data_IF_467417199922
#
_entry.id   IF_467417199922
#
_cell.length_a   1.000
_cell.length_b   1.000
_cell.length_c   1.000
_cell.angle_alpha   90.00
_cell.angle_beta   90.00
_cell.angle_gamma   90.00
#
_symmetry.space_group_name_H-M   'P 1'
#
loop_
_entity.id
_entity.type
_entity.pdbx_description
1 polymer ?
#
# COMPACT_ATOMS: atom_id res chain seq x y z
N UNK A 1 23.40 -7.45 19.48
CA UNK A 1 23.06 -6.20 18.51
C UNK A 1 23.57 -5.11 19.40
N UNK A 2 24.21 -4.49 18.21
CA UNK A 2 24.90 -2.94 18.91
C UNK A 2 23.81 -2.38 19.16
N UNK A 3 23.52 -1.14 20.69
CA UNK A 3 22.52 -0.37 21.10
C UNK A 3 23.07 0.98 20.40
N UNK A 4 23.01 1.02 18.90
CA UNK A 4 22.66 2.88 18.82
C UNK A 4 22.29 3.47 19.58
N UNK A 5 23.07 4.57 19.70
CA UNK A 5 22.38 6.18 20.27
C UNK A 5 21.66 6.64 19.51
N UNK A 6 20.46 7.35 20.20
CA UNK A 6 19.93 8.62 19.64
C UNK A 6 21.01 9.21 18.52
N UNK A 7 21.94 9.81 18.98
CA UNK A 7 22.64 10.37 18.12
C UNK A 7 23.08 10.01 16.97
N UNK A 8 23.54 8.63 16.85
CA UNK A 8 23.76 7.65 16.10
C UNK A 8 23.13 7.18 14.81
N UNK A 9 21.63 7.45 15.60
CA UNK A 9 20.98 6.68 14.72
C UNK A 9 20.40 8.31 13.80
N UNK A 10 20.31 9.62 14.22
CA UNK A 10 19.76 10.91 13.97
C UNK A 10 20.87 11.06 12.52
N UNK A 11 22.03 11.13 13.11
CA UNK A 11 23.24 10.97 12.05
C UNK A 11 23.12 10.02 10.86
N UNK A 12 22.48 8.79 11.54
CA UNK A 12 22.65 8.14 9.93
C UNK A 12 21.11 8.17 9.30
N UNK A 13 20.37 9.11 10.20
CA UNK A 13 19.28 9.48 9.45
C UNK A 13 19.56 11.04 8.51
N UNK A 14 20.47 11.86 8.74
CA UNK A 14 20.78 12.86 8.08
C UNK A 14 22.00 12.64 6.99
N UNK A 15 22.54 11.79 6.88
CA UNK A 15 24.07 11.23 6.37
C UNK A 15 23.14 10.43 4.69
N UNK A 16 21.55 9.60 4.74
CA UNK A 16 20.57 9.21 4.10
C UNK A 16 19.87 10.41 3.50
N UNK A 17 19.59 11.21 4.02
CA UNK A 17 18.90 12.27 3.60
C UNK A 17 19.56 13.40 2.61
N UNK A 18 20.74 13.57 3.10
CA UNK A 18 21.91 14.77 2.50
C UNK A 18 22.35 14.08 1.72
N UNK A 19 22.92 12.51 1.29
CA UNK A 19 23.22 11.26 0.21
C UNK A 19 21.69 11.03 -0.85
N UNK A 20 20.55 11.67 -0.36
CA UNK A 20 19.45 11.18 -1.06
C UNK A 20 19.42 9.54 -1.30
N UNK A 21 20.16 8.86 -0.44
CA UNK A 21 19.82 7.51 -0.20
C UNK A 21 18.39 6.97 0.51
N UNK A 22 17.08 7.23 -0.43
CA UNK A 22 16.11 6.67 -0.13
C UNK A 22 16.03 5.13 0.72
N UNK A 23 16.97 4.37 -0.15
CA UNK A 23 16.41 2.68 0.41
C UNK A 23 17.14 2.56 2.07
N UNK A 24 18.36 3.56 2.53
CA UNK A 24 18.62 3.46 4.10
C UNK A 24 17.94 4.47 4.95
N UNK A 25 17.12 5.59 4.32
CA UNK A 25 16.33 6.02 4.93
C UNK A 25 15.22 5.45 4.98
N UNK A 26 14.80 4.73 4.36
CA UNK A 26 13.79 3.89 4.52
C UNK A 26 13.81 2.79 5.30
N UNK A 27 14.70 2.26 5.41
CA UNK A 27 15.30 1.17 6.32
C UNK A 27 14.57 2.10 7.70
N UNK A 28 15.87 3.11 8.06
CA UNK A 28 15.51 4.21 9.15
C UNK A 28 14.30 3.96 9.63
N UNK A 29 13.38 4.42 9.31
CA UNK A 29 12.04 4.79 9.44
C UNK A 29 10.56 3.43 9.44
N UNK A 30 11.20 2.49 8.71
CA UNK A 30 10.35 1.26 8.94
C UNK A 30 10.44 0.80 10.36
N UNK A 31 9.01 0.07 10.58
CA UNK A 31 8.80 -0.82 11.65
C UNK A 31 9.34 -2.36 11.35
N UNK A 32 9.90 -2.87 9.93
CA UNK A 32 10.68 -3.39 9.55
C UNK A 32 12.22 -3.87 10.09
N UNK A 33 12.40 -2.35 10.31
CA UNK A 33 13.89 -2.56 11.16
C UNK A 33 14.30 -3.08 12.44
N UNK A 34 15.39 -3.23 12.71
CA UNK A 34 15.55 -3.82 14.00
C UNK A 34 15.48 -2.65 15.20
N UNK A 35 15.27 -1.46 14.85
CA UNK A 35 16.22 -0.23 15.58
C UNK A 35 15.17 -0.04 16.18
N UNK A 36 13.60 -0.24 15.62
CA UNK A 36 12.06 -0.11 16.44
C UNK A 36 12.18 -1.05 18.06
N UNK A 37 12.97 -2.06 17.97
CA UNK A 37 13.19 -2.51 19.16
C UNK A 37 14.17 -2.47 20.51
N UNK A 38 14.86 -1.11 19.77
CA UNK A 38 15.82 -0.59 20.93
C UNK A 38 15.58 0.11 21.92
N UNK A 39 14.92 0.19 23.37
CA UNK A 39 14.53 0.77 24.33
C UNK A 39 15.39 2.44 24.12
N UNK A 40 16.65 2.70 23.96
CA UNK A 40 17.17 3.78 23.56
C UNK A 40 16.53 5.10 22.70
N UNK A 41 15.83 4.46 21.70
CA UNK A 41 14.81 5.26 20.75
C UNK A 41 13.69 5.43 20.73
N UNK A 42 13.30 4.28 21.73
CA UNK A 42 12.09 4.83 22.40
C UNK A 42 11.49 5.77 23.28
N UNK A 43 11.64 6.86 22.77
CA UNK A 43 11.40 8.06 23.07
C UNK A 43 10.03 9.25 23.07
N UNK A 44 9.58 9.52 24.56
CA UNK A 44 8.02 9.99 24.18
C UNK A 44 8.46 11.67 23.72
N UNK A 45 9.69 12.38 24.20
CA UNK A 45 9.92 13.59 23.59
C UNK A 45 10.94 14.09 22.69
N UNK A 46 11.26 13.24 21.70
CA UNK A 46 12.66 13.43 21.13
C UNK A 46 12.20 14.80 20.40
N UNK A 47 11.74 15.61 19.95
CA UNK A 47 11.71 16.78 19.12
C UNK A 47 12.85 17.74 19.50
N UNK A 48 13.41 18.02 21.01
CA UNK A 48 14.78 19.27 20.70
C UNK A 48 15.92 18.24 20.25
N UNK A 49 15.85 17.04 20.17
CA UNK A 49 17.00 16.27 19.39
C UNK A 49 17.17 16.07 17.85
N UNK A 50 15.89 16.00 17.55
CA UNK A 50 15.72 16.01 16.41
C UNK A 50 16.01 17.39 15.74
N UNK A 51 15.84 17.92 16.07
CA UNK A 51 15.47 19.64 15.67
C UNK A 51 17.02 20.26 15.67
N UNK A 52 17.70 19.50 16.29
CA UNK A 52 19.21 20.02 16.33
C UNK A 52 19.95 19.10 14.98
N UNK A 53 19.95 18.27 14.85
CA UNK A 53 20.01 17.50 13.81
C UNK A 53 19.72 17.42 12.70
N UNK A 54 18.43 17.78 12.46
CA UNK A 54 17.19 16.91 10.90
C UNK A 54 17.22 18.91 10.69
N UNK A 55 16.68 19.09 9.27
CA UNK A 55 16.15 20.27 8.53
C UNK A 55 14.46 19.84 8.82
N UNK A 56 13.63 20.79 8.64
CA UNK A 56 12.30 20.56 8.49
C UNK A 56 11.84 20.06 7.14
N UNK A 57 11.34 19.07 6.48
CA UNK A 57 10.10 18.63 7.81
C UNK A 57 10.57 17.51 8.42
N UNK A 58 12.11 17.11 7.93
CA UNK A 58 12.14 15.44 8.40
C UNK A 58 12.89 15.90 10.17
N UNK A 59 13.20 17.06 10.59
CA UNK A 59 13.35 16.74 12.28
C UNK A 59 11.46 16.15 12.77
N UNK A 60 10.59 16.91 11.72
CA UNK A 60 9.00 16.40 12.73
C UNK A 60 8.51 14.91 12.26
N UNK A 61 9.10 14.75 11.19
CA UNK A 61 9.05 13.25 10.74
C UNK A 61 9.72 12.16 11.41
N UNK A 62 11.05 11.82 11.56
CA UNK A 62 11.69 11.49 12.90
C UNK A 62 11.56 11.41 14.13
N UNK A 63 11.42 13.11 14.75
CA UNK A 63 10.58 12.63 16.18
C UNK A 63 9.04 12.06 16.11
N UNK A 64 8.67 12.01 14.89
CA UNK A 64 7.13 11.59 15.59
C UNK A 64 7.75 9.92 14.90
N UNK A 65 8.72 9.29 14.31
CA UNK A 65 9.02 7.98 14.23
C UNK A 65 9.31 7.47 15.68
N UNK A 66 9.82 8.41 16.45
CA UNK A 66 10.96 7.57 17.56
C UNK A 66 9.31 7.84 18.79
N UNK A 67 8.45 8.97 18.75
CA UNK A 67 7.68 8.34 19.42
C UNK A 67 6.60 7.29 19.08
N UNK A 68 6.19 6.97 17.62
CA UNK A 68 5.72 6.14 17.31
C UNK A 68 6.51 4.62 17.86
N UNK A 69 7.43 4.91 18.14
CA UNK A 69 8.02 3.30 18.71
C UNK A 69 7.97 3.29 19.99
N UNK A 70 8.04 4.33 20.50
CA UNK A 70 7.75 4.01 21.97
C UNK A 70 6.30 3.71 22.32
N UNK A 71 5.22 4.40 21.43
CA UNK A 71 4.04 4.22 21.78
C UNK A 71 3.60 2.50 21.35
N UNK A 72 4.10 1.86 20.35
CA UNK A 72 4.15 0.46 20.07
C UNK A 72 4.68 -0.44 21.48
N UNK A 73 6.45 0.33 21.60
CA UNK A 73 6.61 -0.47 22.81
C UNK A 73 5.55 -0.52 24.00
N UNK A 74 4.57 0.65 24.35
CA UNK A 74 3.66 0.34 25.16
C UNK A 74 2.66 0.03 24.77
N UNK A 75 2.02 -1.04 23.45
CA UNK A 75 0.71 -1.50 22.69
C UNK A 75 0.07 -0.66 22.78
N UNK A 76 -0.13 0.61 22.65
CA UNK A 76 -0.31 1.76 22.22
C UNK A 76 -0.78 2.00 20.87
N UNK A 77 -1.38 1.14 20.43
CA UNK A 77 -1.90 1.47 19.04
C UNK A 77 -2.79 2.76 18.30
N UNK A 78 -3.58 3.26 19.03
CA UNK A 78 -3.80 5.18 18.91
C UNK A 78 -3.17 5.74 18.64
N UNK A 79 -2.41 5.44 19.97
CA UNK A 79 -1.17 6.25 19.80
C UNK A 79 -0.22 6.37 18.68
N UNK A 80 0.39 5.08 18.22
CA UNK A 80 1.51 4.75 16.91
C UNK A 80 0.94 5.38 15.89
N UNK A 81 -0.54 4.86 15.61
CA UNK A 81 -1.10 6.00 14.51
C UNK A 81 -1.27 7.29 14.19
N UNK A 82 -1.48 7.66 15.53
CA UNK A 82 -1.37 9.57 15.31
C UNK A 82 -0.12 9.62 15.05
N UNK A 83 0.71 9.52 15.44
CA UNK A 83 2.08 9.34 15.53
C UNK A 83 3.03 9.20 13.93
N UNK A 84 2.27 7.91 13.52
CA UNK A 84 2.62 7.76 11.78
C UNK A 84 1.54 8.30 10.84
N UNK A 85 0.45 8.90 11.43
CA UNK A 85 -0.20 10.29 10.64
C UNK A 85 0.68 11.03 10.40
N UNK A 86 1.27 11.86 11.37
CA UNK A 86 2.29 12.84 11.43
C UNK A 86 3.77 12.38 10.72
N UNK A 87 4.10 11.19 10.56
CA UNK A 87 4.93 10.99 9.75
C UNK A 87 4.82 11.20 7.92
N UNK A 88 3.79 10.68 7.80
CA UNK A 88 3.02 10.77 6.51
C UNK A 88 3.19 12.13 5.98
N UNK A 89 1.92 12.70 6.67
CA UNK A 89 1.97 14.41 6.82
C UNK A 89 3.33 15.34 6.49
N UNK A 90 4.21 14.68 7.27
CA UNK A 90 5.78 15.72 7.39
C UNK A 90 6.29 15.01 6.06
N UNK A 91 6.51 13.71 5.68
CA UNK A 91 6.86 12.97 4.48
C UNK A 91 6.19 13.67 3.25
N UNK A 92 5.10 14.03 3.22
CA UNK A 92 4.12 14.20 2.40
C UNK A 92 4.88 15.78 1.69
N UNK A 93 5.04 16.77 2.81
CA UNK A 93 5.54 18.16 2.38
C UNK A 93 6.87 18.10 1.66
N UNK A 94 7.89 17.13 2.32
CA UNK A 94 9.15 17.08 1.90
C UNK A 94 8.95 16.60 -0.13
N UNK A 95 8.23 15.58 -0.06
CA UNK A 95 7.83 14.66 -1.33
C UNK A 95 7.04 15.59 -2.73
N UNK A 96 6.48 16.38 -1.66
CA UNK A 96 5.90 17.61 -2.68
C UNK A 96 6.92 18.45 -3.26
N UNK A 97 8.25 18.94 -2.35
CA UNK A 97 9.12 19.99 -2.51
C UNK A 97 9.72 19.77 -3.42
N UNK A 98 10.23 17.97 -3.40
CA UNK A 98 11.14 17.46 -4.64
C UNK A 98 10.62 17.43 -6.30
N UNK A 99 11.75 17.96 -7.21
CA UNK A 99 10.99 17.93 -8.62
C UNK A 99 11.99 17.46 -8.98
N UNK A 100 11.27 16.36 -10.18
CA UNK A 100 11.96 15.85 -10.99
C UNK A 100 12.93 14.73 -10.64
N UNK A 101 12.83 14.23 -9.71
CA UNK A 101 13.20 13.23 -8.42
C UNK A 101 12.26 12.50 -7.55
N UNK A 102 12.81 10.62 -7.80
CA UNK A 102 12.36 9.71 -7.24
C UNK A 102 12.68 9.26 -5.71
N UNK A 103 13.81 9.82 -5.88
CA UNK A 103 15.03 8.67 -4.21
C UNK A 103 13.97 8.24 -3.27
N UNK A 104 13.24 9.34 -2.87
CA UNK A 104 12.50 9.13 -1.90
C UNK A 104 11.05 8.02 -1.74
N UNK A 105 10.90 7.44 -3.30
CA UNK A 105 10.37 6.62 -3.35
C UNK A 105 10.11 5.08 -2.61
N UNK A 106 11.53 4.61 -2.01
CA UNK A 106 11.67 4.02 -0.69
C UNK A 106 10.78 4.37 0.31
N UNK A 107 11.13 5.17 0.89
CA UNK A 107 10.43 6.37 2.19
C UNK A 107 9.22 6.13 2.21
N UNK A 108 8.63 6.38 0.99
CA UNK A 108 7.25 6.69 0.74
C UNK A 108 6.59 5.43 0.54
N UNK A 109 7.37 4.01 0.09
CA UNK A 109 6.77 2.43 0.20
C UNK A 109 6.85 2.54 1.76
N UNK A 110 7.74 2.74 2.63
CA UNK A 110 8.02 2.29 4.32
C UNK A 110 6.68 2.90 4.41
N UNK A 111 6.57 4.27 4.85
CA UNK A 111 5.76 4.87 5.67
C UNK A 111 4.20 4.71 5.66
N UNK A 112 3.82 4.69 4.15
CA UNK A 112 2.45 4.29 3.66
C UNK A 112 2.20 2.90 3.84
N UNK A 113 2.78 1.76 4.32
CA UNK A 113 3.03 0.38 4.35
C UNK A 113 2.97 0.44 6.38
N UNK A 114 3.46 1.53 6.84
CA UNK A 114 3.21 1.05 7.88
C UNK A 114 2.16 2.23 8.82
N UNK A 115 1.57 2.56 7.92
CA UNK A 115 0.80 3.53 7.94
C UNK A 115 -1.00 2.80 8.08
N UNK A 116 -0.75 1.87 7.11
CA UNK A 116 -2.22 1.05 6.75
C UNK A 116 -2.18 -0.15 7.99
N UNK A 117 -1.04 -0.70 8.35
CA UNK A 117 -0.57 -1.57 9.35
C UNK A 117 -1.03 -1.64 11.05
N UNK A 118 -0.50 -0.07 11.20
CA UNK A 118 -1.35 0.81 12.18
C UNK A 118 -2.80 1.44 12.21
N UNK A 119 -3.39 1.88 11.24
CA UNK A 119 -4.40 2.31 11.16
C UNK A 119 -5.42 1.22 11.61
N UNK A 120 -4.97 -0.30 10.64
CA UNK A 120 -5.64 -1.32 11.11
C UNK A 120 -5.43 -1.93 12.60
N UNK A 121 -4.68 -1.72 13.45
CA UNK A 121 -4.33 -2.13 14.41
C UNK A 121 -5.16 -1.43 15.22
N UNK A 122 -5.32 0.16 15.20
CA UNK A 122 -5.93 1.03 16.34
C UNK A 122 -7.22 1.01 16.06
N UNK A 123 -7.63 0.57 14.79
CA UNK A 123 -9.39 0.47 14.17
C UNK A 123 -9.96 -1.08 15.25
N UNK A 124 -8.99 -2.26 15.41
CA UNK A 124 -8.86 -3.27 16.36
C UNK A 124 -8.96 -2.60 16.97
N UNK A 125 -8.09 -1.95 18.11
CA UNK A 125 -8.53 -1.84 19.77
C UNK A 125 -9.40 -1.15 20.06
N UNK A 126 -9.88 0.00 19.04
CA UNK A 126 -11.26 1.03 19.27
C UNK A 126 -12.55 -0.23 19.37
N UNK A 127 -12.37 -0.32 18.01
CA UNK A 127 -13.59 -1.53 18.14
C UNK A 127 -13.71 -2.62 19.51
N UNK A 128 -13.06 -3.18 19.81
CA UNK A 128 -13.29 -3.75 21.28
C UNK A 128 -12.89 -2.63 22.45
N UNK A 129 -13.04 -1.78 22.16
CA UNK A 129 -13.17 -0.87 23.77
C UNK A 129 -14.51 0.10 22.99
N UNK A 130 -15.03 -0.26 22.16
CA UNK A 130 -16.30 -0.37 22.18
C UNK A 130 -16.76 1.84 21.46
N UNK A 131 -15.56 2.45 20.82
CA UNK A 131 -14.90 3.69 20.99
C UNK A 131 -15.00 4.17 19.24
N UNK A 132 -15.02 2.86 18.57
CA UNK A 132 -15.25 3.31 16.91
C UNK A 132 -15.97 2.28 16.34
N UNK A 133 -16.06 2.58 15.19
CA UNK A 133 -16.56 1.82 13.92
C UNK A 133 -15.63 0.88 13.48
N UNK A 134 -16.20 -0.43 12.85
CA UNK A 134 -14.89 -0.79 12.12
C UNK A 134 -14.77 -0.44 11.13
N UNK A 135 -13.18 0.56 10.72
CA UNK A 135 -13.00 1.09 9.08
C UNK A 135 -12.62 2.32 9.55
N UNK A 136 -12.78 2.74 10.94
CA UNK A 136 -12.89 4.41 10.78
C UNK A 136 -11.41 5.16 10.50
N UNK A 137 -9.88 4.32 10.94
CA UNK A 137 -9.44 4.46 10.92
C UNK A 137 -8.54 4.33 9.69
N UNK A 138 -9.17 3.23 9.09
CA UNK A 138 -8.65 2.88 7.66
C UNK A 138 -9.01 4.04 6.46
N UNK A 139 -10.27 4.44 7.13
CA UNK A 139 -10.13 5.25 5.83
C UNK A 139 -10.05 6.40 6.35
N UNK A 140 -9.29 7.07 7.26
CA UNK A 140 -8.83 8.29 7.55
C UNK A 140 -7.20 7.97 6.91
N UNK A 141 -6.56 6.57 7.09
CA UNK A 141 -5.12 6.49 6.41
C UNK A 141 -5.90 6.20 5.20
N UNK A 142 -6.76 5.83 4.63
CA UNK A 142 -6.87 6.35 2.92
C UNK A 142 -6.91 7.43 2.54
N UNK A 143 -7.18 8.65 2.95
CA UNK A 143 -7.47 9.66 2.75
C UNK A 143 -5.63 10.32 2.30
N UNK A 144 -4.94 9.96 3.43
CA UNK A 144 -3.54 10.27 3.18
C UNK A 144 -2.73 9.82 2.02
N UNK A 145 -3.00 8.32 1.80
CA UNK A 145 -2.34 7.56 0.87
C UNK A 145 -2.97 8.15 -0.46
N UNK A 146 -4.02 8.70 -0.62
CA UNK A 146 -4.66 8.93 -1.54
C UNK A 146 -3.94 10.67 -1.76
N UNK A 147 -3.57 11.13 -1.20
CA UNK A 147 -2.73 12.59 -1.23
C UNK A 147 -1.35 12.18 -1.35
N UNK A 148 -0.50 10.91 -1.12
CA UNK A 148 0.77 10.48 -1.64
C UNK A 148 0.47 9.91 -3.25
N UNK A 149 -0.73 9.49 -3.14
CA UNK A 149 -0.71 8.98 -4.82
C UNK A 149 -1.01 10.10 -5.57
N UNK A 150 -2.10 11.05 -5.04
CA UNK A 150 -2.02 12.54 -6.13
C UNK A 150 -0.28 13.09 -6.42
N UNK A 151 0.37 13.25 -5.56
CA UNK A 151 1.63 13.61 -5.99
C UNK A 151 2.43 12.77 -6.92
N UNK A 152 2.27 11.60 -7.05
CA UNK A 152 2.98 10.41 -7.90
C UNK A 152 2.05 10.74 -9.25
N UNK A 153 0.58 10.76 -9.41
CA UNK A 153 0.19 10.82 -10.75
C UNK A 153 0.20 12.14 -11.05
N UNK A 154 0.29 13.61 -10.26
CA UNK A 154 0.49 14.53 -10.82
C UNK A 154 2.11 14.74 -11.81
N UNK A 155 3.04 14.19 -11.25
CA UNK A 155 4.40 14.33 -11.34
C UNK A 155 4.41 13.58 -13.07
N UNK A 156 4.34 15.03 -13.83
CA UNK A 156 4.01 14.81 -15.48
C UNK A 156 5.64 15.38 -16.25
N UNK A 157 6.58 16.44 -15.21
CA UNK A 157 7.21 16.81 -15.84
C UNK A 157 8.45 15.81 -16.12
N UNK A 158 8.86 14.98 -15.01
CA UNK A 158 10.45 14.42 -14.92
C UNK A 158 10.27 13.65 -15.93
N UNK A 159 11.71 13.18 -16.12
CA UNK A 159 11.52 11.89 -17.24
C UNK A 159 11.28 10.75 -16.63
N UNK A 160 10.90 9.42 -17.48
CA UNK A 160 10.51 8.36 -17.43
C UNK A 160 11.10 7.26 -15.51
N UNK A 161 12.38 7.52 -15.69
CA UNK A 161 13.48 7.39 -14.71
C UNK A 161 13.12 7.90 -13.17
N UNK A 162 13.21 8.87 -13.24
CA UNK A 162 13.24 9.94 -12.36
C UNK A 162 12.00 10.06 -11.74
N UNK A 163 10.52 10.13 -12.29
CA UNK A 163 9.01 9.92 -12.24
C UNK A 163 8.79 9.30 -10.76
N UNK A 164 8.11 9.99 -10.26
CA UNK A 164 7.46 9.28 -9.05
C UNK A 164 6.38 8.52 -9.69
N UNK A 165 5.74 8.44 -10.61
CA UNK A 165 4.73 7.46 -11.22
C UNK A 165 4.96 6.26 -11.11
N UNK A 166 5.84 5.93 -11.20
CA UNK A 166 7.08 4.74 -10.05
C UNK A 166 5.87 3.85 -9.08
N UNK A 167 5.82 4.87 -8.16
CA UNK A 167 5.02 5.13 -6.94
C UNK A 167 3.51 4.57 -6.97
N UNK A 168 2.50 4.57 -7.89
CA UNK A 168 1.81 4.57 -8.17
C UNK A 168 0.90 3.10 -7.72
N UNK A 169 1.47 2.01 -8.48
CA UNK A 169 0.96 1.01 -8.53
C UNK A 169 1.31 0.49 -6.71
N UNK A 170 2.45 0.48 -6.14
CA UNK A 170 2.53 0.53 -4.75
C UNK A 170 1.25 0.89 -4.14
N UNK A 171 0.86 2.59 -4.26
CA UNK A 171 -0.23 3.20 -3.15
C UNK A 171 -1.65 2.50 -3.37
N UNK A 172 -1.93 2.52 -4.91
CA UNK A 172 -3.04 1.68 -5.35
C UNK A 172 -2.99 0.55 -4.77
N UNK A 173 -1.97 -0.83 -4.18
CA UNK A 173 -1.80 -1.67 -4.22
C UNK A 173 -2.54 -1.94 -2.08
N UNK A 174 -2.17 -0.69 -1.81
CA UNK A 174 -2.40 -0.35 0.01
C UNK A 174 -3.91 -0.21 0.20
N UNK A 175 -4.18 0.36 -1.51
CA UNK A 175 -5.47 1.81 -0.91
C UNK A 175 -6.72 0.40 -1.48
N UNK A 176 -6.35 -0.55 -2.10
CA UNK A 176 -7.15 -1.67 -2.56
C UNK A 176 -7.27 -2.79 -0.80
N UNK A 177 -6.19 -2.93 -0.52
CA UNK A 177 -6.27 -3.60 0.52
C UNK A 177 -7.26 -3.01 1.63
N UNK A 178 -7.12 -1.17 2.12
CA UNK A 178 -8.26 -0.54 2.54
C UNK A 178 -9.86 -1.15 1.89
N UNK A 179 -10.06 -0.80 1.18
CA UNK A 179 -11.21 -0.10 0.30
C UNK A 179 -12.09 -1.82 -0.17
N UNK A 180 -10.95 -2.97 0.05
CA UNK A 180 -11.65 -4.11 0.22
C UNK A 180 -11.65 -4.60 1.91
N UNK A 181 -11.67 -4.16 2.60
CA UNK A 181 -11.74 -4.33 3.73
C UNK A 181 -12.56 -3.51 4.85
N UNK A 182 -13.12 -2.24 4.40
CA UNK A 182 -13.78 -1.40 4.60
C UNK A 182 -15.17 -1.65 3.52
N UNK A 183 -15.19 -2.28 2.44
CA UNK A 183 -15.97 -2.54 1.42
C UNK A 183 -16.57 -1.33 0.89
N UNK A 184 -15.59 -0.58 0.28
CA UNK A 184 -16.03 0.62 -0.30
C UNK A 184 -15.13 0.23 -2.05
N UNK A 185 -15.65 -0.72 -2.51
CA UNK A 185 -15.37 -0.99 -3.49
C UNK A 185 -15.43 -0.12 -4.86
N UNK A 186 -16.29 0.96 -4.85
CA UNK A 186 -16.55 1.93 -5.84
C UNK A 186 -15.28 2.90 -6.04
N UNK A 187 -14.23 3.23 -4.99
CA UNK A 187 -13.56 4.14 -4.96
C UNK A 187 -12.23 3.20 -5.76
N UNK A 188 -12.13 2.51 -6.10
CA UNK A 188 -11.06 1.64 -7.13
C UNK A 188 -11.36 1.61 -8.19
N UNK A 189 -12.25 2.19 -9.09
CA UNK A 189 -12.30 2.46 -9.99
C UNK A 189 -11.46 2.99 -10.78
N UNK A 190 -11.38 5.32 -10.24
CA UNK A 190 -10.58 5.79 -10.51
C UNK A 190 -9.59 5.56 -10.67
N UNK A 191 -8.50 4.37 -9.24
CA UNK A 191 -7.36 3.92 -9.19
C UNK A 191 -7.39 3.27 -10.61
N UNK A 192 -7.76 2.24 -10.79
CA UNK A 192 -8.01 1.01 -12.17
C UNK A 192 -7.42 2.06 -13.03
N UNK A 193 -8.05 3.11 -13.58
CA UNK A 193 -8.34 4.08 -14.61
C UNK A 193 -6.82 4.65 -14.83
N UNK A 194 -6.51 4.90 -13.72
CA UNK A 194 -5.54 5.88 -13.84
C UNK A 194 -3.87 5.10 -13.51
N UNK A 195 -4.13 3.73 -13.61
CA UNK A 195 -2.79 2.31 -13.68
C UNK A 195 -3.60 2.14 -15.04
N UNK A 196 -4.36 2.11 -15.52
CA UNK A 196 -4.37 1.47 -17.09
C UNK A 196 -4.04 2.56 -18.50
N UNK A 197 -3.94 4.00 -17.91
CA UNK A 197 -3.86 4.72 -18.40
C UNK A 197 -2.33 5.31 -18.19
N UNK A 198 -1.68 4.80 -17.34
CA UNK A 198 -0.20 4.76 -17.02
C UNK A 198 0.61 4.66 -18.53
N UNK A 199 1.39 4.78 -18.83
CA UNK A 199 3.08 4.16 -19.88
C UNK A 199 3.54 3.20 -18.99
N UNK A 200 3.73 3.15 -17.73
CA UNK A 200 4.44 2.42 -16.96
C UNK A 200 3.60 0.98 -16.57
N UNK A 201 2.31 0.62 -16.58
CA UNK A 201 1.48 -0.47 -16.09
C UNK A 201 2.44 -1.66 -16.55
N UNK A 202 3.40 -1.72 -17.70
CA UNK A 202 3.78 -3.14 -17.59
C UNK A 202 4.73 -3.16 -16.89
N UNK A 203 5.99 -2.27 -16.58
CA UNK A 203 7.06 -2.07 -16.04
C UNK A 203 7.24 -2.18 -14.76
N UNK A 204 6.06 -1.70 -14.03
CA UNK A 204 6.01 -2.16 -12.34
C UNK A 204 6.49 -3.83 -12.21
N UNK A 205 6.91 -3.73 -11.03
CA UNK A 205 7.48 -5.64 -10.43
C UNK A 205 6.42 -6.15 -10.56
N UNK A 206 6.60 -7.49 -10.92
CA UNK A 206 5.71 -8.44 -10.82
C UNK A 206 4.97 -8.87 -9.62
N UNK A 207 5.77 -8.70 -8.47
CA UNK A 207 4.87 -8.52 -7.00
C UNK A 207 3.85 -7.69 -7.00
N UNK A 208 3.65 -6.41 -7.54
CA UNK A 208 3.26 -5.34 -7.39
C UNK A 208 2.12 -5.81 -8.84
N UNK A 209 2.32 -5.96 -9.61
CA UNK A 209 1.15 -6.60 -11.06
C UNK A 209 0.07 -7.81 -10.13
N UNK A 210 1.08 -8.61 -9.44
CA UNK A 210 0.30 -9.77 -9.19
C UNK A 210 -0.85 -9.30 -7.99
N UNK A 211 -0.35 -8.30 -6.61
CA UNK A 211 -1.46 -8.08 -6.05
C UNK A 211 -2.44 -6.87 -6.69
N UNK A 212 -2.37 -6.41 -7.43
CA UNK A 212 -3.21 -5.42 -8.25
C UNK A 212 -4.11 -6.39 -9.30
N UNK A 213 -3.30 -7.36 -9.80
CA UNK A 213 -4.53 -7.94 -10.70
C UNK A 213 -5.33 -8.74 -10.03
N UNK A 214 -4.96 -9.35 -8.87
CA UNK A 214 -5.58 -9.86 -7.69
C UNK A 214 -7.03 -9.19 -7.27
N UNK A 215 -7.03 -7.96 -7.15
CA UNK A 215 -7.70 -7.15 -6.35
C UNK A 215 -9.02 -6.75 -7.77
N UNK A 216 -8.06 -5.98 -8.91
CA UNK A 216 -8.99 -6.33 -9.92
C UNK A 216 -10.14 -6.91 -10.42
N UNK A 217 -9.40 -8.56 -10.41
CA UNK A 217 -9.65 -9.82 -10.62
C UNK A 217 -11.07 -9.64 -9.49
N UNK A 218 -10.96 -9.59 -8.95
CA UNK A 218 -12.21 -9.74 -7.46
C UNK A 218 -13.13 -8.79 -7.50
N UNK A 219 -12.42 -7.54 -7.70
CA UNK A 219 -14.03 -6.31 -8.10
C UNK A 219 -14.99 -6.87 -9.22
N UNK A 220 -13.95 -7.12 -10.81
CA UNK A 220 -14.49 -8.11 -11.86
C UNK A 220 -15.47 -8.92 -11.55
N UNK A 221 -15.33 -9.79 -10.94
CA UNK A 221 -16.77 -10.89 -9.80
C UNK A 221 -17.56 -9.61 -9.12
N UNK A 222 -17.47 -8.86 -8.93
CA UNK A 222 -18.50 -7.88 -7.60
C UNK A 222 -19.46 -7.78 -9.07
N UNK A 223 -18.63 -6.68 -9.80
CA UNK A 223 -19.20 -6.29 -10.92
C UNK A 223 -20.14 -7.35 -12.09
N UNK A 224 -19.85 -8.62 -11.78
CA UNK A 224 -20.26 -9.83 -12.70
C UNK A 224 -19.48 -9.72 -14.24
N UNK A 225 -18.74 -9.01 -14.31
CA UNK A 225 -17.83 -9.07 -14.99
C UNK A 225 -16.56 -10.35 -15.14
N UNK A 226 -17.19 -11.58 -15.40
CA UNK A 226 -16.62 -13.06 -14.92
C UNK A 226 -15.51 -12.96 -16.01
N UNK A 227 -15.60 -12.63 -17.37
CA UNK A 227 -14.01 -12.56 -18.69
C UNK A 227 -13.25 -12.20 -18.08
N UNK A 228 -13.49 -10.69 -17.17
CA UNK A 228 -12.37 -10.12 -17.01
C UNK A 228 -11.98 -10.12 -15.51
N UNK A 229 -12.77 -10.78 -14.78
CA UNK A 229 -12.07 -11.65 -13.76
C UNK A 229 -11.28 -12.72 -13.84
N UNK A 230 -11.93 -13.76 -14.95
CA UNK A 230 -10.86 -14.84 -15.08
C UNK A 230 -9.61 -14.40 -15.61
N UNK A 231 -9.30 -13.67 -16.49
CA UNK A 231 -8.20 -12.83 -17.33
C UNK A 231 -7.19 -12.35 -16.28
N UNK A 232 -7.95 -11.62 -15.83
CA UNK A 232 -6.76 -10.51 -14.41
C UNK A 232 -6.37 -11.67 -12.92
N UNK A 233 -7.30 -12.63 -12.51
CA UNK A 233 -7.02 -13.72 -11.40
C UNK A 233 -5.94 -15.09 -11.92
N UNK A 234 -6.29 -15.11 -13.63
CA UNK A 234 -5.26 -16.08 -14.00
C UNK A 234 -4.06 -15.44 -14.42
N UNK A 235 -3.71 -14.83 -14.78
CA UNK A 235 -2.38 -14.13 -14.47
C UNK A 235 -1.95 -13.76 -13.13
N UNK A 236 -2.43 -13.18 -12.38
CA UNK A 236 -2.23 -13.51 -10.86
C UNK A 236 -1.77 -14.32 -10.21
N UNK A 237 -2.13 -16.01 -10.42
CA UNK A 237 -2.16 -17.03 -10.39
C UNK A 237 -0.90 -17.31 -10.78
N UNK A 238 -0.58 -17.73 -12.00
CA UNK A 238 0.33 -17.75 -13.27
C UNK A 238 1.83 -17.06 -12.38
N UNK A 239 1.95 -15.77 -12.16
CA UNK A 239 2.63 -14.86 -11.70
C UNK A 239 2.98 -14.97 -10.60
N UNK A 240 2.22 -15.61 -9.37
CA UNK A 240 2.65 -15.25 -8.41
C UNK A 240 3.89 -16.47 -7.95
N UNK A 241 4.82 -15.79 -7.09
CA UNK A 241 6.14 -16.76 -6.90
C UNK A 241 5.49 -18.19 -6.11
N UNK A 242 6.18 -18.99 -6.88
CA UNK A 242 5.97 -20.64 -6.48
C UNK A 242 6.22 -21.01 -4.98
N UNK A 243 6.76 -19.99 -4.14
CA UNK A 243 7.06 -20.26 -2.69
C UNK A 243 5.79 -19.46 -1.75
N UNK A 244 5.28 -18.79 -2.55
CA UNK A 244 4.01 -18.02 -2.00
C UNK A 244 2.82 -18.91 -1.61
N UNK A 245 2.81 -19.85 -1.49
CA UNK A 245 1.58 -20.85 -1.16
C UNK A 245 0.48 -20.46 -0.83
N UNK A 246 0.58 -19.28 0.64
CA UNK A 246 -0.63 -18.76 1.11
C UNK A 246 -1.55 -17.59 -0.32
N UNK A 247 -0.57 -17.09 -0.96
CA UNK A 247 -1.07 -15.75 -1.56
C UNK A 247 -1.53 -17.01 -2.95
N UNK A 248 -1.04 -17.70 -3.37
CA UNK A 248 -1.71 -18.66 -4.58
C UNK A 248 -2.92 -19.71 -3.79
N UNK A 249 -3.27 -19.69 -2.76
CA UNK A 249 -4.43 -20.01 -2.42
C UNK A 249 -5.56 -18.90 -2.23
N UNK A 250 -5.02 -17.92 -1.60
CA UNK A 250 -6.22 -16.76 -1.76
C UNK A 250 -6.68 -16.37 -3.87
N UNK A 251 -5.63 -16.48 -4.32
CA UNK A 251 -5.88 -16.33 -5.68
C UNK A 251 -7.20 -17.25 -6.33
N UNK A 252 -6.70 -18.60 -5.81
CA UNK A 252 -7.53 -19.76 -6.15
C UNK A 252 -8.88 -19.65 -5.53
N UNK A 253 -9.21 -19.11 -4.37
CA UNK A 253 -10.36 -18.76 -3.92
C UNK A 253 -11.43 -17.94 -4.97
N UNK A 254 -10.99 -17.48 -5.25
CA UNK A 254 -11.40 -16.50 -6.35
C UNK A 254 -11.90 -17.03 -7.90
N UNK A 255 -10.71 -17.70 -8.10
CA UNK A 255 -10.53 -17.91 -9.54
C UNK A 255 -11.13 -19.39 -9.86
N UNK A 256 -11.45 -20.00 -9.48
CA UNK A 256 -11.91 -21.46 -9.05
C UNK A 256 -13.45 -21.52 -9.63
N UNK A 257 -14.21 -20.40 -8.56
CA UNK A 257 -15.69 -20.17 -9.05
C UNK A 257 -16.00 -19.71 -10.49
N UNK A 258 -14.47 -18.62 -10.56
CA UNK A 258 -15.00 -18.06 -12.05
C UNK A 258 -14.98 -18.92 -13.03
N UNK A 259 -14.13 -19.26 -13.12
CA UNK A 259 -13.53 -20.81 -14.33
C UNK A 259 -14.53 -21.66 -14.23
N UNK A 260 -15.43 -21.66 -13.34
CA UNK A 260 -16.78 -23.11 -13.13
C UNK A 260 -17.62 -21.96 -13.54
N UNK A 261 -18.36 -21.17 -13.65
CA UNK A 261 -19.28 -20.62 -13.81
C UNK A 261 -19.36 -19.94 -15.68
N UNK A 262 -18.01 -19.75 -15.82
CA UNK A 262 -17.71 -19.74 -17.44
C UNK A 262 -17.81 -20.53 -18.32
N UNK A 263 -16.68 -22.04 -17.82
CA UNK A 263 -17.48 -23.08 -18.11
C UNK A 263 -19.07 -23.83 -18.27
N UNK A 264 -19.59 -23.26 -17.49
CA UNK A 264 -20.66 -23.68 -17.07
C UNK A 264 -21.80 -23.08 -17.98
N UNK A 265 -21.70 -21.95 -18.50
CA UNK A 265 -22.22 -21.05 -19.67
C UNK A 265 -21.92 -21.14 -20.95
N UNK A 266 -20.76 -21.61 -21.24
CA UNK A 266 -20.77 -22.20 -22.35
C UNK A 266 -21.29 -23.68 -22.33
N UNK A 267 -21.20 -24.34 -22.02
CA UNK A 267 -21.93 -25.44 -21.77
C UNK A 267 -23.87 -24.97 -21.91
N UNK A 268 -24.24 -24.38 -21.19
CA UNK A 268 -25.75 -23.91 -21.38
C UNK A 268 -25.87 -23.43 -22.69
N UNK A 269 -24.81 -22.31 -22.74
CA UNK A 269 -25.30 -21.32 -24.58
C UNK A 269 -24.80 -22.51 -25.43
N UNK A 270 -23.89 -23.95 -25.58
CA UNK A 270 -23.73 -24.91 -26.83
C UNK A 270 -24.84 -25.96 -26.30
N UNK A 271 -25.80 -26.10 -25.49
CA UNK A 271 -27.13 -26.94 -25.28
C UNK A 271 -28.22 -25.96 -25.91
N UNK A 272 -28.49 -24.63 -25.68
CA UNK A 272 -29.19 -23.74 -26.60
C UNK A 272 -28.78 -23.33 -27.36
N UNK A 273 -27.62 -23.52 -28.03
CA UNK A 273 -27.73 -23.36 -29.55
C UNK A 273 -28.02 -24.61 -30.22
N UNK A 274 -28.13 -26.01 -29.16
CA UNK A 274 -28.43 -27.10 -30.09
C UNK A 274 -29.81 -27.18 -30.26
N UNK A 275 -30.68 -26.40 -28.98
CA UNK A 275 -31.92 -27.05 -29.11
C UNK A 275 -32.03 -25.99 -30.05
N UNK A 276 -32.02 -24.75 -29.64
CA UNK A 276 -32.60 -23.26 -31.29
C UNK A 276 -32.44 -24.00 -32.60
N UNK A 277 -30.58 -24.90 -32.71
CA UNK A 277 -30.71 -25.63 -34.28
C UNK A 277 -32.02 -26.88 -34.22
N UNK A 278 -32.96 -27.32 -33.30
CA UNK A 278 -33.62 -28.32 -33.61
C UNK A 278 -34.74 -28.06 -33.55
N UNK A 279 -34.88 -26.25 -33.27
CA UNK A 279 -36.68 -25.98 -33.92
C UNK A 279 -36.88 -25.12 -35.07
N UNK A 280 -35.85 -24.80 -35.75
CA UNK A 280 -35.83 -24.38 -37.19
C UNK A 280 -35.97 -25.50 -38.45
N UNK A 281 -35.86 -26.94 -38.49
CA UNK A 281 -36.44 -27.63 -39.04
C UNK A 281 -37.68 -28.52 -38.88
N UNK A 282 -38.45 -27.66 -38.98
CA UNK A 282 -39.52 -28.03 -39.70
C UNK A 282 -41.04 -26.95 -40.33
#
# INVERSE_FOLDING_TARGET
>A
MAHITINQYLQQVYEAIDSRDGTSCAELVSFKHPHVANPRLQLPSPEEKCQQVLEPPYDEMFAAHLRCTYAVGNHDFIEAYKCQTVIVQSFLRAFQAHKEENWALPIMYAVALDLRIFANNADQQLVKKGKSKVGDMLEKAAELLMSCFRVCASDTRAGLEDSKKWGMLFLVNQLFKIYFKINKLHLCKPLIRAIDSSNLKDDYTTAQRVTYKYYVGRKAMFDSDFKQAEEYLSFAFEHCHRSSQKNKRMILIYLLPVKMLLVSDCCSAFIDHVALKKSVNF
#
